data_IF_661491832467
#
_entry.id   IF_661491832467
#
_cell.length_a   1.000
_cell.length_b   1.000
_cell.length_c   1.000
_cell.angle_alpha   90.00
_cell.angle_beta   90.00
_cell.angle_gamma   90.00
#
_symmetry.space_group_name_H-M   'P 1'
#
loop_
_entity.id
_entity.type
_entity.pdbx_description
1 polymer ?
#
# COMPACT_ATOMS: atom_id res chain seq x y z
N UNK A 1 7.83 19.68 13.12
CA UNK A 1 6.57 19.56 13.81
C UNK A 1 6.24 19.99 14.54
N UNK A 2 5.75 21.30 14.34
CA UNK A 2 5.20 22.47 14.85
C UNK A 2 3.50 21.99 15.29
N UNK A 3 3.03 20.77 15.32
CA UNK A 3 1.78 20.64 15.75
C UNK A 3 1.52 20.17 17.24
N UNK A 4 0.55 20.93 18.02
CA UNK A 4 0.08 20.40 19.02
C UNK A 4 -0.88 19.16 18.91
N UNK A 5 -0.93 18.55 18.21
CA UNK A 5 -1.62 16.93 17.83
C UNK A 5 -0.77 16.02 18.30
N UNK A 6 -0.84 14.97 18.83
CA UNK A 6 -0.24 13.80 19.24
C UNK A 6 -0.28 13.09 17.64
N UNK A 7 0.94 12.40 17.10
CA UNK A 7 0.93 11.82 15.40
C UNK A 7 1.54 10.44 15.96
N UNK A 8 1.37 9.60 15.23
CA UNK A 8 1.63 8.44 15.29
C UNK A 8 2.38 7.61 13.61
N UNK A 9 2.79 6.59 13.90
CA UNK A 9 3.58 6.71 12.66
C UNK A 9 2.78 5.09 12.77
N UNK A 10 2.47 4.31 11.52
CA UNK A 10 2.00 3.08 10.68
C UNK A 10 3.10 2.30 10.59
N UNK A 11 3.63 1.35 11.58
CA UNK A 11 4.69 0.32 11.34
C UNK A 11 4.66 -1.08 11.32
N UNK A 12 4.41 -2.14 9.95
CA UNK A 12 4.51 -3.00 9.83
C UNK A 12 5.95 -3.63 9.34
N UNK A 13 7.03 -3.21 9.69
CA UNK A 13 8.27 -3.72 9.52
C UNK A 13 8.52 -3.50 7.80
N UNK A 14 7.41 -3.36 6.85
CA UNK A 14 7.66 -3.64 5.61
C UNK A 14 9.24 -2.30 5.62
N UNK A 15 9.73 -2.04 4.21
CA UNK A 15 10.85 -1.65 3.59
C UNK A 15 10.53 0.30 3.90
N UNK A 16 9.47 0.15 3.29
CA UNK A 16 8.76 1.63 3.42
C UNK A 16 8.22 2.21 4.71
N UNK A 17 7.45 1.37 5.39
CA UNK A 17 7.17 2.02 7.15
C UNK A 17 8.53 2.37 7.75
N UNK A 18 8.91 1.12 7.73
CA UNK A 18 10.30 1.46 8.28
C UNK A 18 10.96 2.64 8.09
N UNK A 19 11.24 3.48 6.75
CA UNK A 19 11.81 4.54 6.33
C UNK A 19 11.23 5.35 7.00
N UNK A 20 9.89 5.78 6.88
CA UNK A 20 9.55 6.76 7.27
C UNK A 20 9.39 6.89 8.42
N UNK A 21 9.30 5.50 9.61
CA UNK A 21 9.35 6.01 10.84
C UNK A 21 10.81 5.85 11.23
N UNK A 22 11.66 5.50 10.72
CA UNK A 22 13.32 5.98 10.98
C UNK A 22 13.58 7.29 11.05
N UNK A 23 12.85 7.71 10.12
CA UNK A 23 12.96 9.10 9.70
C UNK A 23 12.07 10.16 10.86
N UNK A 24 10.86 10.01 10.81
CA UNK A 24 10.01 10.95 12.09
C UNK A 24 10.62 10.43 13.41
N UNK A 25 11.31 9.03 13.74
CA UNK A 25 12.29 9.14 15.19
C UNK A 25 12.96 9.85 15.29
N UNK A 26 14.00 10.79 14.27
CA UNK A 26 14.78 11.15 14.31
C UNK A 26 14.39 12.56 14.78
N UNK A 27 13.30 13.15 14.55
CA UNK A 27 12.73 14.13 14.79
C UNK A 27 11.96 14.37 15.81
N UNK A 28 11.08 12.80 16.37
CA UNK A 28 10.68 12.81 17.51
C UNK A 28 11.14 11.11 18.40
N UNK A 29 11.81 11.29 19.15
CA UNK A 29 12.67 9.47 19.50
C UNK A 29 11.23 8.74 20.05
N UNK A 30 10.02 9.58 20.61
CA UNK A 30 8.69 9.18 21.14
C UNK A 30 7.52 8.68 20.43
N UNK A 31 8.00 9.23 19.02
CA UNK A 31 6.99 8.90 18.41
C UNK A 31 5.97 7.69 18.18
N UNK A 32 4.94 6.98 18.57
CA UNK A 32 4.00 5.86 18.71
C UNK A 32 4.39 5.48 17.50
N UNK A 33 4.75 4.02 17.46
CA UNK A 33 4.83 3.00 16.40
C UNK A 33 3.26 2.29 16.49
N UNK A 34 2.47 2.04 15.77
CA UNK A 34 1.04 1.10 15.42
C UNK A 34 1.26 0.21 14.40
N UNK A 35 0.75 -1.30 14.79
CA UNK A 35 1.11 -2.37 14.38
C UNK A 35 -0.02 -2.57 13.67
N UNK A 36 -0.58 -3.13 13.30
CA UNK A 36 -1.99 -3.64 13.14
C UNK A 36 -1.73 -5.73 12.87
N UNK A 37 -2.02 -6.30 13.40
CA UNK A 37 -1.51 -7.75 13.73
C UNK A 37 -2.98 -8.76 13.02
N UNK A 38 -3.15 -8.76 12.10
CA UNK A 38 -4.13 -9.49 11.37
C UNK A 38 -4.36 -11.04 11.30
N UNK A 39 -3.24 -11.34 12.12
CA UNK A 39 -3.33 -13.17 12.33
C UNK A 39 -2.13 -14.15 11.88
N UNK A 40 -2.77 -15.16 11.67
CA UNK A 40 -1.90 -16.23 10.87
C UNK A 40 -2.25 -15.69 8.93
N UNK A 41 -0.72 -15.34 8.69
CA UNK A 41 -0.48 -15.62 7.64
C UNK A 41 0.52 -13.89 7.56
N UNK A 42 0.00 -13.55 8.36
CA UNK A 42 0.40 -11.95 8.71
C UNK A 42 2.10 -11.97 9.00
N UNK A 43 3.01 -11.63 8.43
CA UNK A 43 4.57 -11.43 9.58
C UNK A 43 4.73 -10.00 9.79
N UNK A 44 3.88 -8.78 9.65
CA UNK A 44 3.64 -7.75 10.08
C UNK A 44 4.22 -7.48 11.21
N UNK A 45 3.72 -8.12 12.45
CA UNK A 45 3.85 -8.44 14.07
C UNK A 45 5.50 -8.12 14.18
N UNK A 46 6.14 -9.84 13.79
CA UNK A 46 6.95 -10.21 13.92
C UNK A 46 8.67 -9.07 13.36
N UNK A 47 7.88 -8.88 11.86
CA UNK A 47 9.35 -7.92 11.07
C UNK A 47 8.98 -6.79 12.18
N UNK A 48 8.17 -6.13 12.45
CA UNK A 48 7.80 -4.57 13.34
C UNK A 48 8.69 -4.71 14.83
N UNK A 49 8.13 -5.81 15.45
CA UNK A 49 8.77 -6.25 16.64
C UNK A 49 10.67 -6.56 16.67
N UNK A 50 11.08 -7.12 15.52
CA UNK A 50 12.42 -7.33 15.26
C UNK A 50 12.95 -6.36 15.00
N UNK A 51 12.54 -5.17 14.30
CA UNK A 51 13.14 -3.84 14.14
C UNK A 51 12.91 -2.68 15.18
N UNK A 52 11.70 -2.81 16.03
CA UNK A 52 11.43 -2.06 17.38
C UNK A 52 12.57 -2.25 18.16
N UNK A 53 13.23 -3.38 18.40
CA UNK A 53 13.78 -4.13 19.11
C UNK A 53 15.61 -3.60 18.56
N UNK A 54 16.03 -3.69 17.31
CA UNK A 54 16.90 -3.10 17.24
C UNK A 54 17.12 -1.83 17.52
N UNK A 55 15.78 -1.07 16.99
CA UNK A 55 16.34 0.46 17.33
C UNK A 55 15.96 0.99 18.90
N UNK A 56 15.76 0.05 19.45
CA UNK A 56 16.04 -0.06 21.11
C UNK A 56 14.19 1.07 21.51
N UNK A 57 13.32 0.83 20.18
CA UNK A 57 12.08 1.60 20.64
C UNK A 57 11.37 1.18 21.75
N UNK A 58 10.34 1.72 22.34
CA UNK A 58 9.88 1.18 23.38
C UNK A 58 8.24 1.39 23.07
N UNK A 59 7.91 2.21 22.52
CA UNK A 59 6.51 3.10 22.13
C UNK A 59 6.06 2.74 20.88
N UNK A 60 5.71 1.36 21.04
CA UNK A 60 5.46 0.14 19.96
C UNK A 60 3.63 -0.56 20.88
N UNK A 61 3.23 -0.06 19.71
CA UNK A 61 1.40 -0.75 19.82
C UNK A 61 1.05 -1.34 18.74
N UNK A 62 1.04 -2.76 19.11
CA UNK A 62 0.34 -4.07 18.30
C UNK A 62 -1.30 -4.13 18.75
N UNK A 63 -1.79 -3.99 17.45
CA UNK A 63 -3.51 -4.04 17.55
C UNK A 63 -3.61 -5.38 17.21
N UNK A 64 -4.07 -6.37 17.76
CA UNK A 64 -4.54 -7.28 17.17
C UNK A 64 -6.14 -7.60 16.43
N UNK A 65 -6.33 -7.71 15.31
CA UNK A 65 -7.59 -7.51 14.63
C UNK A 65 -8.42 -8.96 15.07
N UNK A 66 -9.18 -8.33 15.42
CA UNK A 66 -10.57 -9.92 15.50
C UNK A 66 -11.48 -9.68 14.16
N UNK A 67 -12.24 -10.71 14.17
CA UNK A 67 -13.49 -10.97 13.64
C UNK A 67 -14.78 -9.67 13.09
N UNK A 68 -14.71 -9.21 14.65
CA UNK A 68 -15.61 -8.08 14.67
C UNK A 68 -15.50 -6.85 14.18
N UNK A 69 -13.74 -6.82 14.36
CA UNK A 69 -13.10 -5.52 13.73
C UNK A 69 -13.37 -5.44 12.19
N UNK A 70 -13.53 -6.57 11.24
CA UNK A 70 -13.65 -6.69 9.69
C UNK A 70 -15.43 -6.73 9.41
N UNK A 71 -16.08 -6.98 10.88
CA UNK A 71 -17.75 -6.93 10.00
C UNK A 71 -17.84 -5.41 10.73
N UNK A 72 -17.59 -4.82 12.09
CA UNK A 72 -17.97 -3.96 12.03
C UNK A 72 -17.04 -2.59 10.67
N UNK A 73 -16.17 -2.53 10.61
CA UNK A 73 -15.89 -2.35 9.08
C UNK A 73 -16.31 -2.67 7.96
N UNK A 74 -17.01 -3.64 7.06
CA UNK A 74 -17.63 -3.79 6.42
C UNK A 74 -18.83 -3.19 6.63
N UNK A 75 -19.38 -3.32 7.53
CA UNK A 75 -20.83 -2.48 8.12
C UNK A 75 -21.21 -0.68 7.44
N UNK A 76 -19.81 -0.44 8.01
CA UNK A 76 -19.54 1.12 7.95
C UNK A 76 -18.99 1.37 6.80
N UNK A 77 -18.34 0.32 6.17
CA UNK A 77 -17.92 0.72 4.29
C UNK A 77 -19.14 0.78 3.65
N UNK A 78 -20.18 -0.22 3.93
CA UNK A 78 -21.29 -0.29 3.16
C UNK A 78 -22.51 0.69 3.54
N UNK A 79 -22.33 1.30 4.64
CA UNK A 79 -23.22 2.79 4.73
C UNK A 79 -22.41 4.11 4.44
N UNK A 80 -21.32 4.10 4.24
CA UNK A 80 -20.66 5.27 3.53
C UNK A 80 -20.32 5.38 2.08
N UNK A 81 -20.53 3.84 1.55
CA UNK A 81 -20.46 3.85 -0.74
C UNK A 81 -21.12 4.05 -0.93
N UNK A 82 -21.44 4.73 -1.64
CA UNK A 82 -22.82 4.70 -2.25
C UNK A 82 -23.17 3.75 -3.51
N UNK A 83 -21.79 3.31 -3.65
CA UNK A 83 -21.94 2.01 -5.27
C UNK A 83 -20.83 1.04 -4.61
N UNK A 84 -21.20 0.18 -5.48
CA UNK A 84 -19.81 -1.22 -4.99
C UNK A 84 -18.41 -0.94 -5.30
N UNK A 85 -18.16 -0.76 -4.27
CA UNK A 85 -16.71 -0.69 -4.19
C UNK A 85 -15.54 -1.99 -4.85
N UNK A 86 -14.98 -1.79 -5.63
CA UNK A 86 -14.14 -3.10 -5.85
C UNK A 86 -12.45 -3.87 -5.82
N UNK A 87 -12.45 -2.44 -4.52
CA UNK A 87 -10.81 -2.31 -3.81
C UNK A 87 -11.08 -3.15 -2.58
N UNK A 88 -10.80 -4.41 -2.25
CA UNK A 88 -10.33 -4.75 -0.69
C UNK A 88 -9.62 -4.29 0.33
N UNK A 89 -8.58 -3.39 -0.35
CA UNK A 89 -8.12 -2.79 0.93
C UNK A 89 -8.29 -1.93 1.45
N UNK A 90 -9.76 -1.21 1.03
CA UNK A 90 -10.28 -0.41 2.26
C UNK A 90 -10.78 -0.91 3.73
N UNK A 91 -10.87 -2.08 3.60
CA UNK A 91 -11.23 -2.79 4.66
C UNK A 91 -9.90 -3.20 5.92
N UNK A 92 -8.53 -3.25 5.41
CA UNK A 92 -7.94 -3.27 6.28
C UNK A 92 -7.72 -1.57 6.66
N UNK A 93 -6.96 -1.08 5.79
CA UNK A 93 -7.30 0.50 6.08
C UNK A 93 -8.15 1.01 6.79
N UNK A 94 -9.59 0.85 7.00
CA UNK A 94 -9.67 1.28 7.41
C UNK A 94 -10.16 0.76 9.18
N UNK A 95 -9.70 -0.16 9.60
CA UNK A 95 -9.05 -0.92 10.86
C UNK A 95 -7.97 -0.24 10.87
N UNK A 96 -7.00 -0.28 10.32
CA UNK A 96 -5.94 0.29 10.74
C UNK A 96 -5.77 1.66 11.23
N UNK A 97 -6.79 2.54 10.64
CA UNK A 97 -6.99 3.64 10.86
C UNK A 97 -7.44 4.16 12.27
N UNK A 98 -8.88 3.14 12.54
CA UNK A 98 -9.78 3.22 13.32
C UNK A 98 -8.45 2.41 14.90
N UNK A 99 -7.35 2.07 14.55
CA UNK A 99 -6.67 1.71 15.75
C UNK A 99 -6.08 2.85 16.16
N UNK A 100 -5.37 3.66 15.25
CA UNK A 100 -4.46 4.70 14.98
C UNK A 100 -5.48 6.05 16.20
N UNK A 101 -6.95 5.98 15.84
CA UNK A 101 -7.71 6.96 16.10
C UNK A 101 -8.54 6.06 18.09
N UNK A 102 -8.33 4.83 18.52
CA UNK A 102 -8.39 4.45 19.15
C UNK A 102 -7.64 4.36 20.42
N UNK A 103 -6.10 4.22 19.88
CA UNK A 103 -4.91 4.93 20.44
C UNK A 103 -4.76 6.32 21.08
N UNK A 104 -5.56 7.02 20.24
CA UNK A 104 -5.70 8.59 20.81
C UNK A 104 -4.99 9.12 20.07
N UNK A 105 -4.64 8.86 18.80
CA UNK A 105 -3.65 9.76 18.05
C UNK A 105 -4.55 9.78 16.92
N UNK A 106 -4.70 11.53 16.26
CA UNK A 106 -5.41 12.09 15.44
C UNK A 106 -4.79 11.71 14.20
N UNK A 107 -3.52 11.71 13.71
CA UNK A 107 -2.62 12.05 12.78
C UNK A 107 -1.61 10.39 12.75
N UNK A 108 -1.60 10.15 11.65
CA UNK A 108 -0.96 8.64 11.28
C UNK A 108 0.07 9.01 9.81
N UNK A 109 1.43 8.57 10.20
CA UNK A 109 2.21 8.81 9.09
C UNK A 109 2.14 7.57 8.20
N UNK A 110 2.28 7.34 7.40
CA UNK A 110 2.24 5.73 6.65
C UNK A 110 3.16 5.81 5.29
N UNK A 111 3.68 4.80 4.54
CA UNK A 111 4.38 4.35 4.11
C UNK A 111 3.98 4.36 2.45
N UNK A 112 1.84 4.59 2.69
CA UNK A 112 1.00 4.65 1.50
C UNK A 112 2.06 5.55 0.42
N UNK A 113 1.79 5.15 -0.87
CA UNK A 113 2.50 5.89 -2.30
C UNK A 113 4.14 5.43 -2.59
N UNK A 114 4.61 5.13 -1.83
CA UNK A 114 6.33 4.42 -1.89
C UNK A 114 6.46 3.97 -2.90
N UNK A 115 5.45 2.58 -3.25
CA UNK A 115 5.40 1.73 -3.98
C UNK A 115 4.98 2.53 -5.46
N UNK A 116 4.24 3.37 -5.40
CA UNK A 116 4.12 4.28 -6.85
C UNK A 116 5.14 4.99 -7.58
N UNK A 117 5.82 5.95 -6.07
CA UNK A 117 6.98 6.48 -6.28
C UNK A 117 8.02 5.91 -6.51
N UNK A 118 8.46 4.53 -6.15
CA UNK A 118 9.88 3.84 -6.05
C UNK A 118 9.80 2.64 -7.22
N UNK A 119 8.29 2.73 -7.47
CA UNK A 119 8.50 1.69 -8.82
C UNK A 119 7.91 -0.40 -7.87
N UNK A 120 7.95 0.03 -6.66
CA UNK A 120 7.51 -1.39 -5.72
C UNK A 120 7.05 -2.81 -6.27
N UNK A 121 5.45 -2.02 -6.88
CA UNK A 121 4.78 -3.83 -7.20
C UNK A 121 5.80 -4.49 -8.36
N UNK A 122 5.70 -5.37 -8.45
CA UNK A 122 6.13 -6.45 -8.99
C UNK A 122 5.35 -6.46 -10.63
N UNK A 123 4.32 -5.83 -11.03
CA UNK A 123 3.85 -5.20 -12.13
C UNK A 123 4.82 -4.38 -12.56
N UNK A 124 5.43 -3.44 -12.28
CA UNK A 124 6.53 -2.71 -12.97
C UNK A 124 7.40 -3.00 -13.42
N UNK A 125 8.05 -4.34 -12.51
CA UNK A 125 9.37 -5.07 -12.84
C UNK A 125 8.82 -5.63 -14.41
N UNK A 126 7.67 -6.32 -14.59
CA UNK A 126 7.54 -7.22 -15.74
C UNK A 126 6.93 -6.01 -16.50
N UNK A 127 6.65 -5.23 -16.63
CA UNK A 127 6.11 -3.88 -17.36
C UNK A 127 7.68 -3.99 -18.10
N UNK A 128 8.74 -3.63 -17.21
CA UNK A 128 10.08 -2.95 -17.42
C UNK A 128 11.11 -4.37 -18.66
N UNK A 129 10.63 -5.00 -18.04
CA UNK A 129 11.16 -6.68 -18.81
C UNK A 129 10.24 -6.69 -20.22
N UNK A 130 9.36 -6.71 -19.84
CA UNK A 130 8.38 -6.63 -21.73
C UNK A 130 9.04 -5.23 -22.26
N UNK A 131 8.94 -4.03 -22.05
CA UNK A 131 9.79 -3.21 -22.83
C UNK A 131 11.03 -3.06 -23.36
N UNK A 132 11.96 -4.07 -22.78
CA UNK A 132 13.41 -4.27 -23.16
C UNK A 132 12.96 -5.01 -23.70
N UNK A 133 12.50 -6.12 -23.71
CA UNK A 133 11.93 -7.10 -24.79
C UNK A 133 11.57 -6.72 -25.72
N UNK A 134 10.82 -5.58 -26.00
CA UNK A 134 10.00 -4.55 -27.49
C UNK A 134 11.30 -3.99 -28.19
N UNK A 135 11.59 -3.31 -27.23
CA UNK A 135 12.83 -2.32 -27.73
C UNK A 135 14.08 -3.57 -28.00
N UNK A 136 14.34 -4.77 -27.59
CA UNK A 136 15.67 -5.24 -28.32
C UNK A 136 15.53 -5.79 -29.67
N UNK A 137 14.33 -6.02 -30.04
CA UNK A 137 14.22 -7.02 -31.16
C UNK A 137 13.51 -6.78 -32.79
N UNK A 138 11.98 -5.59 -32.25
CA UNK A 138 11.01 -5.43 -32.78
C UNK A 138 9.82 -4.49 -32.75
N UNK A 139 11.00 -3.58 -33.20
CA UNK A 139 10.34 -1.80 -32.96
C UNK A 139 9.89 -1.47 -34.92
N UNK A 140 10.30 -2.55 -35.68
CA UNK A 140 9.69 -2.37 -37.14
C UNK A 140 8.58 -3.04 -37.35
N UNK A 141 8.81 -4.18 -36.67
CA UNK A 141 7.20 -4.97 -37.06
C UNK A 141 6.80 -5.05 -35.76
N UNK A 142 6.12 -4.74 -34.47
CA UNK A 142 5.09 -4.86 -33.71
C UNK A 142 4.49 -3.82 -33.75
N UNK A 143 4.77 -2.23 -34.18
CA UNK A 143 4.22 -1.15 -34.39
C UNK A 143 2.99 -1.43 -35.71
N UNK A 144 2.83 -2.60 -36.56
CA UNK A 144 1.95 -2.59 -37.33
C UNK A 144 0.96 -3.88 -36.95
N UNK A 145 1.57 -4.68 -36.10
CA UNK A 145 0.10 -6.00 -35.57
C UNK A 145 -0.75 -5.01 -34.10
N UNK A 146 -0.06 -3.87 -33.88
CA UNK A 146 -0.92 -3.51 -32.72
C UNK A 146 -2.12 -2.86 -33.00
N UNK A 147 -2.28 -2.55 -34.14
CA UNK A 147 -3.63 -2.19 -34.38
C UNK A 147 -4.28 -3.35 -34.83
N UNK A 148 -3.81 -4.80 -34.85
CA UNK A 148 -4.81 -6.04 -35.69
C UNK A 148 -5.20 -6.80 -34.18
N UNK A 149 -4.09 -6.72 -33.25
CA UNK A 149 -4.15 -7.69 -31.95
C UNK A 149 -4.70 -6.27 -30.75
N UNK A 150 -5.00 -5.27 -31.16
CA UNK A 150 -5.92 -4.73 -30.41
C UNK A 150 -7.43 -4.86 -29.68
N UNK A 151 -7.65 -5.51 -30.96
CA UNK A 151 -9.49 -6.08 -31.10
C UNK A 151 -9.73 -7.24 -29.60
N UNK A 152 -8.99 -8.81 -29.74
CA UNK A 152 -9.13 -9.33 -28.84
C UNK A 152 -8.76 -9.04 -27.02
N UNK A 153 -7.94 -8.08 -27.15
CA UNK A 153 -7.49 -7.64 -25.91
C UNK A 153 -8.70 -6.90 -25.20
N UNK A 154 -9.19 -5.96 -25.84
CA UNK A 154 -10.30 -5.43 -25.52
C UNK A 154 -11.37 -6.00 -24.70
N UNK A 155 -11.46 -7.01 -25.41
CA UNK A 155 -12.65 -8.07 -24.45
C UNK A 155 -12.66 -8.48 -22.86
N UNK A 156 -10.48 -8.26 -22.56
CA UNK A 156 -10.57 -8.41 -21.39
C UNK A 156 -10.68 -6.67 -20.24
N UNK A 157 -11.65 -6.55 -20.11
CA UNK A 157 -12.17 -5.47 -19.70
C UNK A 157 -11.03 -4.81 -18.43
N UNK A 158 -10.42 -6.42 -17.85
CA UNK A 158 -9.65 -5.82 -16.37
C UNK A 158 -8.15 -5.45 -17.24
N UNK A 159 -7.59 -5.38 -18.03
CA UNK A 159 -6.44 -4.99 -18.45
C UNK A 159 -6.48 -3.57 -19.20
N UNK A 160 -6.50 -2.47 -18.62
CA UNK A 160 -6.07 -1.34 -19.29
C UNK A 160 -5.40 -1.06 -20.18
N UNK A 161 -4.31 -2.18 -20.90
CA UNK A 161 -3.45 -1.99 -21.86
C UNK A 161 -3.41 -1.63 -22.88
N UNK A 162 -5.05 -0.98 -23.12
CA UNK A 162 -5.43 -0.52 -24.24
C UNK A 162 -4.89 1.29 -24.29
N UNK A 163 -4.43 1.34 -23.30
CA UNK A 163 -3.75 3.25 -23.17
C UNK A 163 -2.55 3.07 -23.85
N UNK A 164 -1.30 1.85 -23.37
CA UNK A 164 0.03 1.69 -24.01
C UNK A 164 -0.13 2.20 -25.19
N UNK A 165 -0.98 1.24 -26.08
CA UNK A 165 -0.68 0.57 -27.29
C UNK A 165 -1.14 2.26 -28.82
N UNK A 166 -1.81 2.80 -28.02
CA UNK A 166 -2.45 3.72 -29.12
C UNK A 166 -1.29 4.90 -29.24
N UNK A 167 -0.97 5.54 -30.01
CA UNK A 167 -0.24 7.10 -29.91
C UNK A 167 -1.59 8.29 -29.62
N UNK A 168 -0.69 8.78 -28.81
CA UNK A 168 -1.70 10.26 -28.77
C UNK A 168 -2.25 10.84 -29.72
N UNK A 169 -2.69 11.46 -30.05
CA UNK A 169 -3.36 12.20 -31.47
C UNK A 169 -3.15 13.67 -31.03
#
# INVERSE_FOLDING_TARGET
MNASIDVACLFSGGVDSSLIFSNARKINKNIAAITADFGEGDDAKLRSLSLAEALKHENHLIREISNNDVEDSLKLISEICESPFDDTSIIPSNIVFESVKRSGYSVALTGDGADELFCGYSSFSNLSKLEKFLDARFDPFIRLPGKIFAKPISKYKSLNLTRFFLPEK
#
